data_IF_735452102107
#
_entry.id   IF_735452102107
#
_cell.length_a   1.000
_cell.length_b   1.000
_cell.length_c   1.000
_cell.angle_alpha   90.00
_cell.angle_beta   90.00
_cell.angle_gamma   90.00
#
_symmetry.space_group_name_H-M   'P 1'
#
loop_
_entity.id
_entity.type
_entity.pdbx_description
1 polymer ?
#
# COMPACT_ATOMS: atom_id res chain seq x y z
N UNK A 1 -25.88 9.18 7.92
CA UNK A 1 -25.17 9.88 8.60
C UNK A 1 -25.06 8.77 9.77
N UNK A 2 -23.30 8.01 9.75
CA UNK A 2 -23.67 7.05 10.80
C UNK A 2 -22.86 7.86 12.60
N UNK A 3 -23.43 8.37 13.45
CA UNK A 3 -22.23 8.76 14.60
C UNK A 3 -22.33 7.53 15.60
N UNK A 4 -21.48 7.37 15.15
CA UNK A 4 -20.64 6.38 15.97
C UNK A 4 -18.96 6.47 15.69
N UNK A 5 -18.03 6.61 16.27
CA UNK A 5 -16.81 6.62 16.50
C UNK A 5 -15.95 5.61 16.61
N UNK A 6 -16.42 4.69 17.51
CA UNK A 6 -16.31 3.26 17.28
C UNK A 6 -15.89 2.16 16.10
N UNK A 7 -16.97 2.70 15.04
CA UNK A 7 -17.16 2.01 13.45
C UNK A 7 -15.67 1.67 13.40
N UNK A 8 -14.88 2.90 13.41
CA UNK A 8 -13.42 2.93 12.27
C UNK A 8 -12.79 2.32 13.68
N UNK A 9 -12.60 2.44 14.77
CA UNK A 9 -11.53 1.47 15.65
C UNK A 9 -11.74 -0.52 15.26
N UNK A 10 -13.30 -0.26 15.30
CA UNK A 10 -13.56 -2.09 14.45
C UNK A 10 -13.14 -1.90 13.26
N UNK A 11 -13.60 -1.25 12.80
CA UNK A 11 -12.93 -1.35 10.98
C UNK A 11 -11.23 -1.98 10.86
N UNK A 12 -10.64 -0.97 11.50
CA UNK A 12 -9.12 -1.22 11.51
C UNK A 12 -8.43 -2.59 12.36
N UNK A 13 -9.14 -3.40 13.09
CA UNK A 13 -9.42 -4.54 13.83
C UNK A 13 -9.76 -5.48 13.13
N UNK A 14 -10.95 -5.36 12.38
CA UNK A 14 -11.41 -5.75 10.89
C UNK A 14 -10.44 -6.64 9.88
N UNK A 15 -10.18 -4.68 9.40
CA UNK A 15 -9.36 -5.16 8.31
C UNK A 15 -7.94 -5.87 8.66
N UNK A 16 -7.21 -5.49 9.58
CA UNK A 16 -6.33 -6.60 10.07
C UNK A 16 -6.19 -7.73 10.08
N UNK A 17 -7.48 -8.11 10.53
CA UNK A 17 -7.65 -9.41 10.67
C UNK A 17 -8.36 -10.13 8.96
N UNK A 18 -8.99 -9.69 8.40
CA UNK A 18 -9.11 -10.23 7.22
C UNK A 18 -8.54 -10.26 5.76
N UNK A 19 -7.14 -8.84 6.01
CA UNK A 19 -6.35 -9.05 5.13
C UNK A 19 -5.81 -9.87 4.65
N UNK A 20 -5.48 -11.03 5.14
CA UNK A 20 -5.05 -12.68 4.85
C UNK A 20 -6.06 -13.66 4.91
N UNK A 21 -7.04 -13.15 5.06
CA UNK A 21 -8.34 -14.14 5.17
C UNK A 21 -8.83 -14.48 3.64
N UNK A 22 -9.49 -15.64 2.88
CA UNK A 22 -9.44 -16.38 1.75
C UNK A 22 -11.21 -15.86 1.51
N UNK A 23 -11.75 -14.91 2.36
CA UNK A 23 -13.44 -14.54 3.00
C UNK A 23 -13.31 -13.21 2.47
N UNK A 24 -11.78 -12.57 2.49
CA UNK A 24 -11.73 -11.07 2.39
C UNK A 24 -11.89 -10.92 1.02
N UNK A 25 -13.06 -9.90 0.45
CA UNK A 25 -12.45 -9.46 -1.31
C UNK A 25 -12.94 -8.29 -1.22
N UNK A 26 -12.40 -7.47 -2.67
CA UNK A 26 -12.26 -6.33 -2.73
C UNK A 26 -13.07 -6.29 -4.08
N UNK A 27 -14.34 -5.76 -4.15
CA UNK A 27 -14.91 -5.56 -5.49
C UNK A 27 -14.97 -4.45 -5.91
N UNK A 28 -14.24 -3.73 -6.73
CA UNK A 28 -14.03 -2.60 -7.64
C UNK A 28 -14.71 -2.34 -8.44
N UNK A 29 -15.49 -1.21 -8.42
CA UNK A 29 -16.60 -0.93 -9.77
C UNK A 29 -15.79 0.37 -10.44
N UNK A 30 -16.22 1.12 -11.67
CA UNK A 30 -15.37 2.37 -11.58
C UNK A 30 -15.66 3.75 -10.75
N UNK A 31 -16.51 3.30 -9.77
CA UNK A 31 -16.54 4.56 -8.58
C UNK A 31 -16.39 4.47 -7.11
N UNK A 32 -16.46 2.89 -6.83
CA UNK A 32 -16.21 2.62 -5.52
C UNK A 32 -15.54 1.35 -5.41
N UNK A 33 -14.79 0.74 -4.43
CA UNK A 33 -14.26 -0.16 -4.01
C UNK A 33 -14.87 -0.54 -2.45
N UNK A 34 -15.60 -2.17 -3.16
CA UNK A 34 -16.48 -2.46 -2.02
C UNK A 34 -15.25 -3.56 -0.96
N UNK A 35 -15.10 -3.86 0.43
CA UNK A 35 -14.73 -4.98 0.94
C UNK A 35 -15.92 -5.60 1.32
N UNK A 36 -15.83 -6.76 1.10
CA UNK A 36 -16.43 -8.07 1.65
C UNK A 36 -16.15 -9.12 2.18
N UNK A 37 -16.73 -9.05 3.35
CA UNK A 37 -15.98 -10.42 4.02
C UNK A 37 -17.54 -11.65 4.18
N UNK A 38 -17.65 -12.71 3.64
CA UNK A 38 -18.05 -14.12 3.31
C UNK A 38 -19.44 -13.57 2.54
N UNK A 39 -19.10 -12.42 1.65
CA UNK A 39 -20.28 -11.91 0.04
C UNK A 39 -21.02 -11.05 1.06
N UNK A 40 -20.45 -10.50 2.47
CA UNK A 40 -21.31 -9.51 2.92
C UNK A 40 -20.40 -8.40 2.81
N UNK A 41 -21.02 -6.72 2.49
CA UNK A 41 -20.26 -5.81 2.53
C UNK A 41 -19.79 -5.02 4.10
N UNK A 42 -18.70 -4.92 4.01
CA UNK A 42 -18.06 -4.39 5.20
C UNK A 42 -18.02 -3.21 5.32
N UNK A 43 -17.24 -2.41 4.11
CA UNK A 43 -16.70 -1.31 3.67
C UNK A 43 -16.99 -0.72 2.03
N UNK A 44 -17.17 0.64 2.10
CA UNK A 44 -17.32 1.31 0.97
C UNK A 44 -16.82 2.14 0.99
N UNK A 45 -15.26 2.31 0.05
CA UNK A 45 -14.81 3.44 -0.27
C UNK A 45 -14.87 4.31 -1.65
N UNK A 46 -14.87 5.25 -1.54
CA UNK A 46 -14.81 6.18 -2.24
C UNK A 46 -13.62 6.01 -3.79
N UNK A 47 -13.69 5.80 -4.70
CA UNK A 47 -12.69 6.14 -5.90
C UNK A 47 -11.83 7.27 -6.05
N UNK A 48 -12.36 8.04 -5.13
CA UNK A 48 -11.20 8.96 -5.13
C UNK A 48 -9.96 9.07 -4.73
N UNK A 49 -8.76 9.23 -5.58
CA UNK A 49 -7.51 9.06 -4.96
C UNK A 49 -6.86 10.38 -3.95
N UNK A 50 -7.47 11.36 -3.88
CA UNK A 50 -7.40 12.29 -3.18
C UNK A 50 -7.58 11.98 -1.74
N UNK A 51 -8.77 11.31 -1.20
CA UNK A 51 -9.39 10.46 -0.16
C UNK A 51 -7.75 9.25 0.59
N UNK A 52 -6.59 8.84 -0.19
CA UNK A 52 -5.80 8.25 -0.25
C UNK A 52 -4.66 8.40 -0.18
N UNK A 53 -4.21 8.09 0.88
CA UNK A 53 -2.46 8.31 0.70
C UNK A 53 -1.94 6.95 1.77
N UNK A 54 -0.05 6.84 1.12
CA UNK A 54 -0.05 5.61 2.20
C UNK A 54 1.42 6.52 2.84
N UNK A 55 1.93 6.27 4.33
CA UNK A 55 2.96 7.01 4.71
C UNK A 55 3.91 5.54 5.32
N UNK A 56 5.09 5.97 4.92
CA UNK A 56 6.18 5.19 4.89
C UNK A 56 7.50 5.55 5.91
N UNK A 57 7.54 4.97 7.07
CA UNK A 57 8.59 5.26 8.08
C UNK A 57 9.41 3.79 7.95
N UNK A 58 10.32 4.86 7.24
CA UNK A 58 11.69 3.85 7.39
C UNK A 58 12.63 3.40 8.11
N UNK A 59 12.88 4.14 9.40
CA UNK A 59 13.27 4.00 10.14
C UNK A 59 12.56 2.86 11.34
N UNK A 60 11.29 2.27 11.19
CA UNK A 60 10.69 1.15 11.52
C UNK A 60 10.35 -0.09 10.73
N UNK A 61 10.68 0.10 9.69
CA UNK A 61 10.26 -1.28 8.65
C UNK A 61 8.25 -1.18 8.49
N UNK A 62 7.74 0.24 8.63
CA UNK A 62 6.26 0.26 8.90
C UNK A 62 5.68 1.29 7.76
N UNK A 63 4.68 0.53 7.49
CA UNK A 63 3.98 1.03 6.24
C UNK A 63 2.56 1.53 6.43
N UNK A 64 1.63 2.48 6.38
CA UNK A 64 0.72 2.78 6.91
C UNK A 64 -0.35 3.18 5.71
N UNK A 65 -1.45 2.51 5.85
CA UNK A 65 -2.58 3.31 4.97
C UNK A 65 -3.72 4.04 5.13
N UNK A 66 -4.25 5.01 4.91
CA UNK A 66 -4.65 6.52 5.04
C UNK A 66 -5.76 5.99 4.17
N UNK A 67 -7.41 6.11 4.32
CA UNK A 67 -8.04 6.93 4.29
C UNK A 67 -8.81 8.16 5.06
N UNK A 68 -9.49 9.50 3.96
CA UNK A 68 -10.18 10.22 4.60
C UNK A 68 -9.09 10.35 5.56
N UNK A 69 -8.18 10.74 5.71
CA UNK A 69 -7.18 11.00 7.56
C UNK A 69 -7.58 9.76 8.63
N UNK A 70 -7.77 8.81 8.01
CA UNK A 70 -7.91 7.58 9.04
C UNK A 70 -6.82 6.49 8.49
N UNK A 71 -6.34 6.11 9.89
CA UNK A 71 -5.10 4.78 9.36
C UNK A 71 -6.29 3.76 9.59
N UNK A 72 -6.49 3.10 8.07
CA UNK A 72 -7.02 1.63 7.78
C UNK A 72 -6.45 0.65 8.25
N UNK A 73 -4.98 0.87 7.96
CA UNK A 73 -3.90 -0.26 7.27
C UNK A 73 -2.87 -0.14 8.26
N UNK A 74 -2.01 -1.11 8.76
CA UNK A 74 -0.62 -1.18 8.88
C UNK A 74 0.01 -2.48 8.93
N UNK A 75 1.42 -2.50 8.12
CA UNK A 75 1.72 -3.61 7.63
C UNK A 75 3.31 -3.28 7.93
N UNK A 76 4.00 -4.56 7.77
CA UNK A 76 5.36 -4.43 7.93
C UNK A 76 6.13 -3.64 6.70
N UNK A 77 6.90 -3.24 6.24
CA UNK A 77 7.49 -3.44 4.90
C UNK A 77 9.23 -3.45 5.21
N UNK A 78 9.65 -3.75 4.17
CA UNK A 78 10.88 -3.75 3.69
C UNK A 78 11.72 -2.61 3.12
N UNK A 79 12.20 -1.39 3.49
CA UNK A 79 12.75 -0.70 2.51
C UNK A 79 14.15 -1.21 2.21
N UNK A 80 15.19 -0.28 1.92
CA UNK A 80 16.23 0.18 1.13
C UNK A 80 17.10 -0.13 1.94
N UNK A 81 18.22 -1.34 1.84
CA UNK A 81 19.14 -1.21 3.01
C UNK A 81 20.25 -0.23 2.31
N UNK A 82 21.59 -0.49 3.54
CA UNK A 82 22.15 0.32 3.35
C UNK A 82 23.04 0.74 2.03
N UNK A 83 23.67 1.62 1.47
CA UNK A 83 23.89 2.07 -0.04
C UNK A 83 23.11 2.03 -0.96
N UNK A 84 21.96 1.40 -0.62
CA UNK A 84 20.68 1.23 -1.76
C UNK A 84 19.47 1.58 -0.72
N UNK A 85 19.23 2.74 -0.08
CA UNK A 85 18.45 3.26 0.81
C UNK A 85 17.56 3.92 0.09
N UNK A 86 15.82 3.41 0.66
CA UNK A 86 14.66 3.65 -0.15
C UNK A 86 14.72 5.17 0.73
N UNK A 87 14.77 6.10 -0.94
CA UNK A 87 15.07 7.92 -0.39
C UNK A 87 13.61 8.66 0.54
N UNK A 88 13.94 9.53 1.32
CA UNK A 88 12.69 10.14 1.98
C UNK A 88 11.91 11.42 0.98
N UNK A 89 10.57 11.23 1.23
CA UNK A 89 9.84 12.24 0.52
C UNK A 89 8.73 12.19 0.16
N UNK A 90 7.97 13.03 -0.98
CA UNK A 90 6.99 12.94 -1.10
C UNK A 90 6.52 12.30 -2.49
N UNK A 91 6.10 11.14 -2.35
CA UNK A 91 6.28 10.27 -3.68
C UNK A 91 4.14 10.24 -4.32
N UNK A 92 4.19 10.41 -5.91
CA UNK A 92 2.79 9.96 -6.40
C UNK A 92 2.83 8.33 -6.90
N UNK A 93 2.01 7.79 -6.63
CA UNK A 93 2.08 6.56 -7.53
C UNK A 93 1.50 6.22 -9.15
N UNK A 94 2.72 6.54 -9.66
CA UNK A 94 2.12 6.33 -10.95
C UNK A 94 1.70 5.27 -11.75
N UNK A 95 1.53 4.27 -11.21
CA UNK A 95 0.97 2.74 -12.31
C UNK A 95 1.08 1.82 -10.97
N UNK A 96 -0.19 0.58 -11.03
CA UNK A 96 -0.43 -0.66 -10.74
C UNK A 96 -0.26 -1.53 -11.68
N UNK A 97 0.81 -2.05 -11.54
CA UNK A 97 1.00 -3.51 -12.04
C UNK A 97 0.77 -4.95 -11.72
N UNK A 98 0.31 -6.01 -12.24
CA UNK A 98 0.01 -6.97 -11.85
C UNK A 98 1.01 -8.07 -12.04
N UNK A 99 1.72 -8.69 -11.17
CA UNK A 99 2.56 -9.63 -11.35
C UNK A 99 4.17 -9.21 -12.20
N UNK A 100 4.20 -8.31 -12.01
CA UNK A 100 5.74 -7.16 -12.51
C UNK A 100 6.64 -8.27 -12.78
N UNK A 101 7.78 -8.02 -13.49
CA UNK A 101 9.19 -8.33 -13.56
C UNK A 101 9.77 -7.00 -13.37
N UNK A 102 10.69 -7.19 -12.37
CA UNK A 102 11.68 -6.24 -12.20
C UNK A 102 13.24 -6.58 -12.56
N UNK A 103 13.55 -5.49 -13.59
CA UNK A 103 15.10 -5.75 -13.44
C UNK A 103 15.93 -4.79 -12.57
N UNK A 104 17.59 -5.31 -12.37
CA UNK A 104 18.65 -3.77 -11.88
C UNK A 104 18.92 -3.54 -12.53
N UNK A 105 19.18 -1.96 -12.82
CA UNK A 105 20.06 -0.79 -13.53
C UNK A 105 21.23 -1.46 -13.35
N UNK A 106 21.90 -2.07 -13.89
CA UNK A 106 23.43 -2.34 -13.52
C UNK A 106 24.41 -0.72 -13.88
N UNK A 107 25.33 -0.24 -13.05
CA UNK A 107 25.67 0.53 -13.54
C UNK A 107 27.43 -0.19 -14.57
N UNK A 108 26.85 0.58 -15.71
CA UNK A 108 27.59 -0.05 -16.55
C UNK A 108 29.34 0.33 -16.24
N UNK A 109 30.20 -0.62 -15.34
CA UNK A 109 31.45 -0.63 -14.95
C UNK A 109 32.30 -0.03 -16.06
N UNK A 110 33.33 0.60 -15.76
CA UNK A 110 34.48 0.95 -16.93
C UNK A 110 34.70 -0.50 -17.70
N UNK A 111 34.63 -0.53 -19.01
CA UNK A 111 35.82 -1.25 -19.85
C UNK A 111 37.37 -1.75 -19.06
N UNK A 112 37.49 -2.45 -18.48
CA UNK A 112 38.85 -3.19 -18.51
C UNK A 112 39.48 -4.23 -19.99
N UNK A 113 39.87 -3.30 -20.74
CA UNK A 113 40.17 -4.47 -22.12
C UNK A 113 40.36 -3.51 -23.50
N UNK A 114 40.84 -1.93 -23.54
CA UNK A 114 40.92 -2.00 -24.39
C UNK A 114 42.83 -1.70 -24.47
N UNK A 115 43.77 -2.96 -24.52
CA UNK A 115 45.14 -2.86 -24.61
C UNK A 115 45.09 -2.62 -26.34
N UNK A 116 46.30 -1.95 -27.17
CA UNK A 116 46.60 -1.77 -28.01
C UNK A 116 47.60 -3.17 -28.30
#
# INVERSE_FOLDING_TARGET
MIHNNKVTENLKYILKQIYNDPRAKYVTNWKRSILQFDGKEIVRYKADPDLWYVHGIVETGVMRIFYADEQILEIRAIFGRKGEETPVGEYEIKNRAFKPIWYKKEERGAHPGSHY
#
